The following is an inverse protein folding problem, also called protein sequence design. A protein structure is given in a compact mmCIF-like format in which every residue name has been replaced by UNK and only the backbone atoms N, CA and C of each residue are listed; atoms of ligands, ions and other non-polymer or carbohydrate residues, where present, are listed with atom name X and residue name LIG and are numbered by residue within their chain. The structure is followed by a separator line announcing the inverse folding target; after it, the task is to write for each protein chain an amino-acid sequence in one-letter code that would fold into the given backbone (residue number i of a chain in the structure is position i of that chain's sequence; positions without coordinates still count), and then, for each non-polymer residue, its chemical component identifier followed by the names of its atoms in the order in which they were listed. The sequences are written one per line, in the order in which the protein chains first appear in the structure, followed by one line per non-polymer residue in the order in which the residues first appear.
data_IF_499517482240
#
_entry.id   IF_499517482240
#
_cell.length_a   1.000
_cell.length_b   1.000
_cell.length_c   1.000
_cell.angle_alpha   90.00
_cell.angle_beta   90.00
_cell.angle_gamma   90.00
#
_symmetry.space_group_name_H-M   'P 1'
#
loop_
_entity.id
_entity.type
_entity.pdbx_description
1 polymer ?
#
# COMPACT_ATOMS: atom_id res chain seq x y z
N UNK A 1 -1.52 33.74 -56.91
CA UNK A 1 -1.12 32.58 -55.81
C UNK A 1 -0.91 32.74 -54.55
N UNK A 2 -1.94 32.04 -53.81
CA UNK A 2 -1.95 31.94 -52.43
C UNK A 2 -1.46 30.35 -51.83
N UNK A 3 -0.42 30.81 -51.14
CA UNK A 3 0.67 29.22 -50.17
C UNK A 3 0.11 29.41 -49.32
N UNK A 4 -1.03 28.17 -49.31
CA UNK A 4 -1.49 27.72 -47.65
C UNK A 4 -0.40 26.91 -46.71
N UNK A 5 0.08 27.42 -46.07
CA UNK A 5 0.67 26.97 -45.10
C UNK A 5 0.31 25.75 -43.96
N UNK A 6 0.08 24.33 -44.04
CA UNK A 6 -0.72 23.70 -43.31
C UNK A 6 -0.10 23.38 -41.76
N UNK A 7 0.34 23.95 -41.05
CA UNK A 7 0.37 23.76 -39.49
C UNK A 7 0.05 22.66 -38.89
N UNK A 8 0.73 21.23 -38.88
CA UNK A 8 -0.17 19.62 -38.55
C UNK A 8 1.11 20.28 -37.01
N UNK A 9 -0.14 20.06 -36.15
CA UNK A 9 0.40 20.39 -34.71
C UNK A 9 0.59 18.76 -34.30
N UNK A 10 1.39 18.55 -33.76
CA UNK A 10 1.93 17.67 -32.69
C UNK A 10 1.37 17.38 -31.58
N UNK A 11 0.59 16.90 -31.24
CA UNK A 11 -0.17 16.81 -30.17
C UNK A 11 0.61 15.40 -29.23
N UNK A 12 1.66 15.84 -28.62
CA UNK A 12 2.21 15.05 -27.53
C UNK A 12 1.55 14.42 -26.22
N UNK A 13 1.44 13.13 -26.49
CA UNK A 13 0.53 12.10 -25.42
C UNK A 13 1.30 12.23 -24.21
N UNK A 14 1.28 12.80 -23.22
CA UNK A 14 2.30 12.40 -22.29
C UNK A 14 1.13 11.86 -21.11
N UNK A 15 1.26 11.09 -21.22
CA UNK A 15 -0.27 10.13 -20.19
C UNK A 15 0.60 8.86 -19.45
N UNK A 16 1.34 8.58 -19.98
CA UNK A 16 1.96 7.16 -19.50
C UNK A 16 3.15 6.93 -18.70
N UNK A 17 3.60 7.70 -17.88
CA UNK A 17 4.85 7.76 -16.98
C UNK A 17 4.95 7.74 -15.74
N UNK A 18 3.72 8.40 -15.52
CA UNK A 18 3.46 8.70 -14.12
C UNK A 18 3.55 7.55 -13.21
N UNK A 19 3.38 6.25 -13.30
CA UNK A 19 2.73 5.16 -12.77
C UNK A 19 4.27 4.37 -12.27
N UNK A 20 5.09 4.16 -13.04
CA UNK A 20 7.03 3.67 -12.77
C UNK A 20 7.36 4.77 -11.81
N UNK A 21 7.26 6.10 -11.33
CA UNK A 21 8.22 6.66 -10.17
C UNK A 21 7.44 6.54 -9.10
N UNK A 22 6.55 5.77 -8.25
CA UNK A 22 5.70 5.70 -7.20
C UNK A 22 6.82 4.94 -6.57
N UNK A 23 7.28 5.21 -5.69
CA UNK A 23 8.50 4.41 -4.72
C UNK A 23 7.63 3.45 -3.51
N UNK A 24 8.27 2.53 -2.93
CA UNK A 24 7.40 1.77 -1.96
C UNK A 24 6.64 2.11 -0.53
N UNK A 25 7.10 3.21 -0.66
CA UNK A 25 6.33 4.19 0.49
C UNK A 25 5.16 5.00 -0.07
N UNK A 26 4.91 5.34 -1.42
CA UNK A 26 4.01 5.61 -1.75
C UNK A 26 2.77 4.38 -2.17
N UNK A 27 3.37 3.80 -2.50
CA UNK A 27 2.33 2.48 -2.50
C UNK A 27 1.87 1.68 -1.33
N UNK A 28 2.54 1.94 -0.41
CA UNK A 28 2.18 1.25 0.79
C UNK A 28 1.30 2.57 1.62
N UNK A 29 1.13 3.85 1.44
CA UNK A 29 0.80 5.53 1.74
C UNK A 29 -0.91 4.93 0.77
N UNK A 30 -0.78 4.92 0.31
CA UNK A 30 -2.16 4.62 -0.95
C UNK A 30 -3.14 3.38 -0.27
N UNK A 31 -2.41 2.20 -0.27
CA UNK A 31 -2.78 0.73 0.06
C UNK A 31 -3.68 1.25 1.91
N UNK A 32 -2.72 2.25 2.73
CA UNK A 32 -3.09 2.50 3.74
C UNK A 32 -4.49 3.23 3.41
N UNK A 33 -4.40 3.97 2.81
CA UNK A 33 -5.99 5.52 2.68
C UNK A 33 -7.24 4.21 2.78
N UNK A 34 -7.21 2.98 2.05
CA UNK A 34 -8.23 2.69 1.86
C UNK A 34 -8.84 1.87 3.24
N UNK A 35 -7.94 2.04 4.49
CA UNK A 35 -8.50 1.50 5.91
C UNK A 35 -9.43 2.27 6.15
N UNK A 36 -9.94 3.86 6.01
CA UNK A 36 -10.95 4.03 6.20
C UNK A 36 -11.96 3.52 6.18
N UNK A 37 -12.31 3.31 4.57
CA UNK A 37 -13.24 2.95 3.89
C UNK A 37 -13.46 1.21 4.20
N UNK A 38 -12.76 0.36 4.80
CA UNK A 38 -13.03 -0.71 5.31
C UNK A 38 -13.36 -1.32 6.82
N UNK A 39 -13.05 0.21 7.59
CA UNK A 39 -13.10 0.11 9.07
C UNK A 39 -14.62 1.00 9.04
N UNK A 40 -15.10 1.65 8.19
CA UNK A 40 -16.58 2.27 7.94
C UNK A 40 -17.28 1.13 7.13
N UNK A 41 -16.89 0.54 6.23
CA UNK A 41 -17.81 -0.67 5.72
C UNK A 41 -18.28 -1.62 6.69
N UNK A 42 -16.87 -1.92 7.92
CA UNK A 42 -16.96 -3.18 8.99
C UNK A 42 -17.59 -2.38 9.84
N UNK A 43 -17.99 -1.46 10.53
CA UNK A 43 -18.61 -0.59 11.56
C UNK A 43 -20.15 -0.66 10.68
N UNK A 44 -20.67 -0.36 9.59
CA UNK A 44 -22.06 -0.26 9.38
C UNK A 44 -22.63 -1.59 9.08
N UNK A 45 -21.37 -2.39 9.14
CA UNK A 45 -22.29 -4.26 8.86
C UNK A 45 -22.09 -4.80 10.57
N UNK A 46 -21.53 -4.14 11.73
CA UNK A 46 -20.93 -4.50 12.41
C UNK A 46 -20.19 -5.80 12.57
N UNK A 47 -19.54 -5.71 11.29
CA UNK A 47 -18.55 -6.92 10.88
C UNK A 47 -16.74 -6.55 12.71
N UNK A 48 -16.46 -7.34 12.49
CA UNK A 48 -14.97 -7.56 13.27
C UNK A 48 -14.10 -6.50 12.48
N UNK A 49 -13.04 -6.14 13.52
CA UNK A 49 -11.98 -5.21 12.78
C UNK A 49 -10.98 -6.47 12.11
N UNK A 50 -11.00 -7.50 13.29
CA UNK A 50 -10.25 -8.75 12.99
C UNK A 50 -10.63 -9.88 12.20
N UNK A 51 -10.30 -10.65 11.34
CA UNK A 51 -10.56 -11.62 10.06
C UNK A 51 -9.42 -12.66 10.08
N UNK A 52 -9.09 -13.73 10.83
CA UNK A 52 -7.78 -14.23 10.94
C UNK A 52 -7.96 -14.99 9.59
N UNK A 53 -9.18 -15.83 9.55
CA UNK A 53 -9.43 -16.62 8.57
C UNK A 53 -8.89 -15.75 6.90
N UNK A 54 -9.21 -14.49 6.54
CA UNK A 54 -8.84 -13.72 5.75
C UNK A 54 -7.18 -13.40 5.93
N UNK A 55 -7.13 -13.06 6.92
CA UNK A 55 -5.80 -12.63 7.64
C UNK A 55 -4.55 -13.29 6.91
N UNK A 56 -4.88 -14.88 7.41
CA UNK A 56 -4.16 -16.00 6.70
C UNK A 56 -3.76 -16.27 5.31
N UNK A 57 -5.31 -15.98 4.29
CA UNK A 57 -5.25 -15.91 3.39
C UNK A 57 -4.35 -15.21 1.96
N UNK A 58 -4.44 -13.65 2.79
CA UNK A 58 -3.55 -12.67 2.57
C UNK A 58 -2.26 -13.07 2.58
N UNK A 59 -1.75 -13.63 3.41
CA UNK A 59 -0.29 -13.98 4.23
C UNK A 59 -0.11 -14.85 2.97
N UNK A 60 -0.65 -16.14 2.98
CA UNK A 60 -0.30 -16.85 2.39
C UNK A 60 0.33 -16.68 0.52
N UNK A 61 -1.10 -15.93 0.27
CA UNK A 61 -1.18 -15.60 -1.24
C UNK A 61 -0.25 -14.42 -1.80
N UNK A 62 0.37 -13.51 -0.66
CA UNK A 62 1.59 -12.54 -0.77
C UNK A 62 2.27 -12.99 -0.70
N UNK A 63 3.07 -13.91 0.41
CA UNK A 63 4.24 -14.95 0.36
C UNK A 63 4.41 -15.93 -1.15
N UNK A 64 3.71 -16.96 -1.31
CA UNK A 64 3.28 -17.18 -2.90
C UNK A 64 3.83 -16.17 -4.19
N UNK A 65 3.17 -15.07 -4.28
CA UNK A 65 3.11 -13.80 -4.89
C UNK A 65 4.82 -13.47 -4.79
N UNK A 66 5.00 -13.20 -3.88
CA UNK A 66 6.45 -13.03 -3.49
C UNK A 66 7.66 -13.97 -4.12
N UNK A 67 7.23 -15.13 -4.05
CA UNK A 67 8.33 -16.02 -4.04
C UNK A 67 8.20 -16.63 -5.56
N UNK A 68 7.27 -15.94 -6.27
CA UNK A 68 7.43 -16.11 -7.80
C UNK A 68 8.12 -14.70 -8.39
N UNK A 69 8.05 -13.42 -7.58
CA UNK A 69 8.84 -12.65 -8.07
C UNK A 69 10.04 -12.32 -7.85
N UNK A 70 10.59 -13.20 -6.70
CA UNK A 70 12.18 -13.94 -6.75
C UNK A 70 12.73 -13.09 -5.18
N UNK A 71 11.51 -12.60 -4.58
CA UNK A 71 12.04 -12.53 -2.94
C UNK A 71 12.06 -13.67 -2.65
N UNK A 72 12.81 -13.79 -1.33
CA UNK A 72 12.90 -14.46 -0.36
C UNK A 72 11.48 -14.45 0.57
N UNK A 73 10.81 -16.01 0.46
CA UNK A 73 9.60 -15.71 1.29
C UNK A 73 9.14 -15.19 2.78
N UNK A 74 10.77 -15.96 3.51
CA UNK A 74 10.31 -15.41 4.60
C UNK A 74 10.94 -14.50 5.49
N UNK A 75 12.03 -13.87 4.55
CA UNK A 75 12.57 -12.54 4.44
C UNK A 75 10.88 -11.02 4.51
N UNK A 76 9.78 -12.15 3.30
CA UNK A 76 8.71 -10.71 3.39
C UNK A 76 8.44 -10.84 4.23
N UNK A 77 7.95 -11.80 5.25
CA UNK A 77 6.42 -12.36 6.15
C UNK A 77 6.65 -11.26 6.83
N UNK A 78 7.20 -10.68 7.70
CA UNK A 78 7.37 -10.03 8.74
C UNK A 78 6.59 -8.55 8.07
N UNK A 79 7.21 -7.76 6.76
CA UNK A 79 7.03 -6.85 6.11
C UNK A 79 5.15 -6.73 6.12
N UNK A 80 5.14 -8.00 5.54
CA UNK A 80 2.88 -8.10 5.12
C UNK A 80 2.65 -8.29 6.53
N UNK A 81 3.35 -9.24 7.73
CA UNK A 81 2.92 -8.83 8.87
C UNK A 81 2.35 -7.20 9.50
N UNK A 82 3.58 -6.84 9.52
CA UNK A 82 3.66 -5.23 9.54
C UNK A 82 2.59 -4.35 9.06
N UNK A 83 2.31 -4.94 7.47
CA UNK A 83 1.40 -3.77 7.00
C UNK A 83 -0.49 -4.26 7.30
N UNK A 84 -0.14 -5.42 7.53
CA UNK A 84 -1.56 -6.12 8.03
C UNK A 84 -2.26 -4.98 9.56
N UNK A 85 -0.89 -5.20 10.53
CA UNK A 85 -1.36 -4.98 11.57
C UNK A 85 -1.48 -2.87 11.66
N UNK A 86 -0.68 -2.48 10.58
CA UNK A 86 -0.54 -0.89 10.87
C UNK A 86 -2.09 -1.09 9.99
N UNK A 87 -2.84 -1.61 9.19
CA UNK A 87 -4.17 -1.66 8.21
C UNK A 87 -5.35 -1.54 9.54
N UNK A 88 -4.70 -2.52 10.52
CA UNK A 88 -5.74 -3.02 11.81
C UNK A 88 -5.99 -1.61 12.68
N UNK A 89 -4.20 -1.18 13.34
CA UNK A 89 -4.27 -0.11 14.31
C UNK A 89 -5.07 1.50 13.61
N UNK A 90 -5.17 0.84 11.92
CA UNK A 90 -5.92 2.45 11.46
C UNK A 90 -7.57 2.32 11.45
N UNK A 91 -7.67 0.88 11.25
CA UNK A 91 -9.36 0.81 11.74
C UNK A 91 -9.76 0.82 12.83
N UNK A 92 -9.23 0.57 13.78
CA UNK A 92 -9.42 0.20 15.35
C UNK A 92 -9.97 1.79 15.86
N UNK A 93 -8.44 2.64 15.29
CA UNK A 93 -8.41 4.10 15.72
C UNK A 93 -9.71 5.28 15.30
N UNK A 94 -10.16 4.50 14.09
CA UNK A 94 -10.86 5.66 13.14
C UNK A 94 -12.40 4.90 13.81
N UNK A 95 -12.80 3.69 14.07
CA UNK A 95 -13.99 3.65 14.95
C UNK A 95 -13.87 4.09 16.51
N UNK A 96 -12.83 4.03 17.50
CA UNK A 96 -12.81 4.98 18.38
C UNK A 96 -12.98 6.21 18.23
N UNK A 97 -12.60 7.00 17.07
CA UNK A 97 -12.85 8.24 17.01
C UNK A 97 -14.31 8.56 16.53
N UNK A 98 -14.79 7.34 15.60
CA UNK A 98 -16.34 7.82 15.38
C UNK A 98 -17.25 7.48 16.32
N UNK A 99 -16.85 6.97 17.87
CA UNK A 99 -17.51 6.35 19.14
C UNK A 99 -17.65 8.16 19.67
N UNK A 100 -16.75 8.98 19.58
CA UNK A 100 -16.85 10.40 19.83
C UNK A 100 -18.14 11.16 19.44
N UNK A 101 -17.19 11.31 17.54
CA UNK A 101 -17.38 12.26 17.09
C UNK A 101 -18.05 10.88 15.28
N UNK A 102 -18.95 11.43 15.15
CA UNK A 102 -19.64 10.34 14.32
C UNK A 102 -19.18 11.39 12.81
N UNK A 103 -18.69 10.73 11.93
CA UNK A 103 -18.31 11.20 10.91
C UNK A 103 -19.74 11.13 9.55
N UNK A 104 -20.62 12.72 9.68
CA UNK A 104 -21.37 12.78 8.61
C UNK A 104 -21.36 13.38 7.36
N UNK A 105 -22.06 13.02 6.44
CA UNK A 105 -21.89 13.59 5.49
C UNK A 105 -20.66 12.27 4.21
N UNK A 106 -20.03 10.98 4.66
CA UNK A 106 -19.18 10.46 3.58
C UNK A 106 -19.89 9.05 4.28
N UNK A 107 -19.79 8.36 2.79
CA UNK A 107 -20.34 6.88 3.03
C UNK A 107 -19.37 5.67 2.47
N UNK A 108 -18.35 4.79 3.33
CA UNK A 108 -17.84 3.80 2.72
C UNK A 108 -17.96 2.71 1.52
N UNK A 109 -16.87 3.02 0.83
CA UNK A 109 -17.48 1.87 -0.53
C UNK A 109 -17.23 0.64 0.18
N UNK A 110 -18.19 -0.34 -0.76
CA UNK A 110 -18.41 -1.86 0.28
C UNK A 110 -16.81 -2.97 -0.38
N UNK A 111 -16.71 -3.54 0.72
CA UNK A 111 -15.54 -4.20 0.43
C UNK A 111 -15.12 -5.73 -0.62
N UNK A 112 -16.28 -5.62 -1.39
CA UNK A 112 -16.11 -6.39 -2.78
C UNK A 112 -15.41 -5.05 -3.86
N UNK A 113 -15.49 -3.83 -3.37
CA UNK A 113 -14.59 -2.93 -4.58
C UNK A 113 -13.56 -2.76 -4.24
N UNK A 114 -13.28 -2.88 -2.81
CA UNK A 114 -11.58 -2.24 -2.06
C UNK A 114 -10.57 -2.92 -1.70
N UNK A 115 -10.88 -4.26 -1.46
CA UNK A 115 -10.42 -5.34 -1.72
C UNK A 115 -9.95 -5.92 -2.75
N UNK A 116 -10.17 -5.27 -4.14
CA UNK A 116 -9.27 -5.74 -4.98
C UNK A 116 -8.46 -4.98 -5.48
N UNK A 117 -8.78 -3.53 -4.94
CA UNK A 117 -7.80 -2.44 -5.09
C UNK A 117 -6.54 -2.67 -4.07
N UNK A 118 -6.89 -3.09 -2.51
CA UNK A 118 -6.00 -3.75 -1.53
C UNK A 118 -5.40 -4.75 -2.56
N UNK A 119 -5.65 -5.69 -3.11
CA UNK A 119 -4.91 -6.59 -3.66
C UNK A 119 -3.57 -6.30 -4.60
N UNK A 120 -4.36 -5.29 -5.41
CA UNK A 120 -3.50 -5.22 -6.59
C UNK A 120 -2.63 -3.83 -6.09
N UNK A 121 -2.65 -3.33 -4.92
CA UNK A 121 -1.20 -2.50 -4.76
C UNK A 121 -0.66 -3.28 -3.81
N UNK A 122 -0.94 -4.68 -3.29
CA UNK A 122 -0.19 -5.82 -2.52
C UNK A 122 1.19 -5.78 -3.67
N UNK A 123 0.41 -6.95 -4.57
CA UNK A 123 1.16 -6.89 -6.02
C UNK A 123 2.57 -5.69 -6.36
N UNK A 124 1.61 -4.84 -6.32
CA UNK A 124 2.34 -3.60 -6.80
C UNK A 124 3.47 -3.22 -5.39
N UNK A 125 3.70 -2.98 -4.41
CA UNK A 125 4.53 -3.30 -3.29
C UNK A 125 5.77 -4.30 -3.54
N UNK A 126 4.95 -5.45 -3.91
CA UNK A 126 6.08 -6.54 -4.35
C UNK A 126 6.99 -6.21 -5.30
N UNK A 127 6.77 -5.78 -6.17
CA UNK A 127 7.23 -5.33 -7.69
C UNK A 127 8.11 -4.20 -7.48
N UNK A 128 7.55 -3.25 -6.65
CA UNK A 128 8.48 -2.28 -6.28
C UNK A 128 9.90 -3.00 -5.26
N UNK A 129 9.54 -3.55 -4.51
CA UNK A 129 10.49 -4.31 -3.86
C UNK A 129 11.47 -5.14 -4.31
N UNK A 130 11.30 -6.13 -5.55
CA UNK A 130 12.06 -6.40 -6.16
C UNK A 130 13.00 -5.72 -7.39
N UNK A 131 12.36 -4.43 -7.60
CA UNK A 131 13.24 -3.68 -8.83
C UNK A 131 14.19 -3.15 -7.38
N UNK A 132 13.03 -1.99 -6.17
CA UNK A 132 14.20 -1.59 -5.61
C UNK A 132 15.65 -2.33 -4.63
N UNK A 133 15.59 -3.96 -4.68
CA UNK A 133 16.54 -4.82 -4.50
C UNK A 133 17.33 -5.36 -5.32
N UNK A 134 16.70 -5.00 -6.54
CA UNK A 134 17.63 -5.11 -7.76
C UNK A 134 19.04 -3.91 -7.29
N UNK A 135 18.93 -2.95 -7.27
CA UNK A 135 19.53 -2.15 -7.02
C UNK A 135 21.05 -1.72 -6.19
N UNK A 136 20.52 -2.85 -4.44
CA UNK A 136 20.99 -2.82 -3.43
C UNK A 136 20.11 -3.68 -2.20
N UNK A 137 20.44 -3.60 -1.42
CA UNK A 137 19.75 -3.53 0.07
C UNK A 137 19.13 -2.56 0.35
N UNK A 138 17.94 -2.85 1.36
CA UNK A 138 17.29 -1.46 1.66
C UNK A 138 17.89 -1.00 2.58
N UNK A 139 18.63 0.13 2.62
CA UNK A 139 19.55 0.91 3.61
C UNK A 139 18.81 1.53 4.96
N UNK A 140 19.35 2.00 6.35
CA UNK A 140 18.82 2.62 7.10
C UNK A 140 19.01 4.17 6.77
N UNK A 141 19.55 4.70 6.00
CA UNK A 141 19.35 6.09 5.34
C UNK A 141 17.78 6.32 4.60
N UNK A 142 17.05 5.40 4.12
CA UNK A 142 15.99 5.57 3.31
C UNK A 142 14.73 5.42 4.91
N UNK A 143 15.05 5.73 5.89
CA UNK A 143 13.95 5.57 7.02
C UNK A 143 13.11 6.47 7.29
N UNK A 144 13.78 7.85 7.09
CA UNK A 144 13.29 9.02 7.18
C UNK A 144 12.54 9.56 6.30
N UNK A 145 12.82 9.33 5.18
CA UNK A 145 12.02 9.56 3.58
C UNK A 145 10.68 8.80 3.67
N UNK A 146 11.21 7.06 3.93
CA UNK A 146 9.60 6.37 4.15
C UNK A 146 8.79 6.65 4.95
N UNK A 147 9.21 7.29 6.49
CA UNK A 147 8.36 7.82 7.23
C UNK A 147 7.45 8.79 6.85
N UNK A 148 8.13 9.71 6.63
CA UNK A 148 7.86 10.86 5.95
C UNK A 148 6.72 11.12 4.79
N UNK A 149 7.07 10.07 3.70
CA UNK A 149 5.85 9.65 2.69
C UNK A 149 4.87 9.24 3.23
N UNK A 150 4.98 8.18 4.25
CA UNK A 150 3.59 7.89 4.67
C UNK A 150 2.67 8.40 5.53
N UNK A 151 1.47 9.26 5.04
CA UNK A 151 1.05 10.61 5.61
C UNK A 151 -0.80 10.14 5.85
N UNK A 152 -0.75 8.39 6.90
CA UNK A 152 -2.19 7.97 7.02
C UNK A 152 -2.46 9.26 8.42
N UNK A 153 -3.31 9.85 8.84
CA UNK A 153 -4.47 10.12 9.94
C UNK A 153 -3.89 9.32 11.13
N UNK A 154 -4.72 8.14 11.05
CA UNK A 154 -4.69 7.02 12.18
C UNK A 154 -3.44 5.99 12.32
N UNK A 155 -2.10 6.67 12.04
CA UNK A 155 -0.85 6.16 11.55
C UNK A 155 -0.14 6.49 12.55
N UNK A 156 0.38 6.11 13.46
CA UNK A 156 1.84 6.76 14.76
C UNK A 156 2.97 6.61 13.94
N UNK A 157 3.80 7.49 14.57
CA UNK A 157 5.25 7.10 14.26
C UNK A 157 5.94 5.74 14.25
N UNK A 158 5.42 5.26 15.79
CA UNK A 158 5.79 3.49 16.28
C UNK A 158 5.47 2.36 15.15
N UNK A 159 4.37 3.50 14.76
CA UNK A 159 3.56 1.93 13.45
C UNK A 159 4.33 2.08 12.17
N UNK A 160 4.95 3.29 11.49
CA UNK A 160 5.50 3.93 10.50
C UNK A 160 7.21 2.73 10.69
N UNK A 161 7.88 3.28 11.93
CA UNK A 161 8.77 2.49 12.29
C UNK A 161 8.71 0.90 11.93
N UNK A 162 7.66 0.09 12.83
CA UNK A 162 7.59 -1.50 12.28
C UNK A 162 7.63 -1.45 10.95
N UNK A 163 6.65 -0.56 10.28
CA UNK A 163 6.58 -0.96 8.60
C UNK A 163 8.42 -0.55 8.46
N UNK A 164 9.17 0.35 8.37
CA UNK A 164 10.30 0.26 8.06
C UNK A 164 11.53 -0.83 8.38
N UNK A 165 11.16 -1.21 9.61
CA UNK A 165 12.25 -2.38 10.32
C UNK A 165 12.00 -3.53 9.52
N UNK A 166 10.35 -3.81 9.56
CA UNK A 166 10.36 -5.11 8.42
C UNK A 166 10.77 -5.35 6.94
N UNK A 167 10.58 -4.02 6.59
CA UNK A 167 11.13 -3.65 5.21
C UNK A 167 12.61 -3.97 5.23
N UNK A 168 13.44 -3.49 5.91
CA UNK A 168 14.88 -3.56 6.11
C UNK A 168 15.01 -5.19 6.14
N UNK A 169 14.30 -6.13 6.54
CA UNK A 169 14.70 -7.62 6.16
C UNK A 169 14.63 -8.16 5.20
N UNK A 170 13.92 -7.74 4.30
CA UNK A 170 13.19 -8.33 2.71
C UNK A 170 14.78 -8.47 2.22
N UNK A 171 14.77 -9.75 1.28
CA UNK A 171 15.89 -10.18 0.32
C UNK A 171 14.92 -10.86 -0.68
N UNK A 172 15.97 -10.62 -1.75
CA UNK A 172 15.78 -11.31 -3.22
C UNK A 172 16.76 -12.88 -3.08
N UNK A 173 15.46 -14.03 -3.35
CA UNK A 173 16.16 -15.15 -2.91
C UNK A 173 17.65 -15.38 -4.05
N UNK A 174 18.41 -16.13 -2.89
CA UNK A 174 20.00 -16.23 -3.17
C UNK A 174 21.01 -15.19 -3.14
N UNK A 175 20.34 -14.27 -2.06
CA UNK A 175 21.19 -12.90 -1.72
C UNK A 175 21.79 -13.34 -0.38
#
# INVERSE_FOLDING_TARGET
MLKICLMAGLLCSCSAFADNSASIADVVNQRLALMKDVAGYKAQQHLPIEDLAQEGKVLANTQAQAEKLGLEPQSVKPFIVAQMDAAKAIQYRYRADWLAQPETGWQPQPLDKVRPEIARLSDKILQRLVQRLRQGPIAENERQEFIQTIQQVNLTAADKQRLFDALLMVKLNGR
#
